data_IF_333545444320
#
_entry.id   IF_333545444320
#
_cell.length_a   1.000
_cell.length_b   1.000
_cell.length_c   1.000
_cell.angle_alpha   90.00
_cell.angle_beta   90.00
_cell.angle_gamma   90.00
#
_symmetry.space_group_name_H-M   'P 1'
#
loop_
_entity.id
_entity.type
_entity.pdbx_description
1 polymer ?
#
# COMPACT_ATOMS: atom_id res chain seq x y z
N UNK A 1 -26.76 -20.06 17.65
CA UNK A 1 -28.01 -20.02 17.15
C UNK A 1 -28.73 -19.59 18.47
N UNK A 2 -27.53 -19.04 19.62
CA UNK A 2 -27.86 -19.35 21.03
C UNK A 2 -27.80 -18.05 21.58
N UNK A 3 -26.98 -17.46 21.18
CA UNK A 3 -26.70 -15.52 22.05
C UNK A 3 -27.23 -14.78 21.30
N UNK A 4 -27.27 -15.08 19.74
CA UNK A 4 -28.40 -13.45 19.65
C UNK A 4 -30.16 -13.64 19.68
N UNK A 5 -30.27 -14.48 19.80
CA UNK A 5 -32.37 -14.77 20.64
C UNK A 5 -31.93 -14.36 22.04
N UNK A 6 -30.65 -14.13 22.33
CA UNK A 6 -31.05 -14.24 24.39
C UNK A 6 -30.84 -12.78 24.47
N UNK A 7 -29.70 -11.83 23.84
CA UNK A 7 -29.66 -10.59 23.69
C UNK A 7 -30.89 -9.56 22.99
N UNK A 8 -31.62 -9.87 22.04
CA UNK A 8 -32.95 -9.36 21.72
C UNK A 8 -33.70 -9.69 22.84
N UNK A 9 -34.52 -10.58 23.65
CA UNK A 9 -35.20 -10.68 24.50
C UNK A 9 -35.06 -10.15 25.83
N UNK A 10 -33.89 -9.74 26.22
CA UNK A 10 -33.12 -9.23 27.53
C UNK A 10 -33.14 -7.40 26.80
N UNK A 11 -33.68 -6.74 25.46
CA UNK A 11 -33.82 -5.63 24.99
C UNK A 11 -34.87 -5.38 25.19
N UNK A 12 -35.75 -5.95 24.57
CA UNK A 12 -37.15 -6.00 24.60
C UNK A 12 -37.58 -6.48 26.11
N UNK A 13 -37.23 -7.31 26.91
CA UNK A 13 -37.89 -6.47 28.28
C UNK A 13 -37.37 -5.30 29.09
N UNK A 14 -35.85 -4.83 28.39
CA UNK A 14 -35.75 -3.68 29.70
C UNK A 14 -36.62 -2.69 28.43
N UNK A 15 -36.34 -2.84 27.59
CA UNK A 15 -37.71 -1.48 26.64
C UNK A 15 -38.93 -1.52 27.21
N UNK A 16 -39.61 -2.70 27.00
CA UNK A 16 -40.79 -2.92 28.26
C UNK A 16 -40.87 -2.32 29.30
N UNK A 17 -39.89 -2.93 30.16
CA UNK A 17 -39.51 -2.29 31.70
C UNK A 17 -39.78 -0.87 31.48
N UNK A 18 -38.99 -0.44 30.85
CA UNK A 18 -38.75 1.19 30.89
C UNK A 18 -39.77 2.43 30.64
N UNK A 19 -40.94 1.50 29.99
CA UNK A 19 -41.88 2.15 28.87
C UNK A 19 -43.19 1.64 29.56
N UNK A 20 -43.37 0.90 30.61
CA UNK A 20 -44.73 0.84 30.86
C UNK A 20 -45.51 1.57 30.75
N UNK A 21 -46.85 1.75 29.99
CA UNK A 21 -48.17 2.30 29.61
C UNK A 21 -47.74 3.52 28.25
N UNK A 22 -46.38 3.43 27.96
CA UNK A 22 -46.12 4.34 26.82
C UNK A 22 -45.63 3.71 25.75
N UNK A 23 -46.20 3.85 24.63
CA UNK A 23 -46.24 3.16 23.35
C UNK A 23 -45.43 3.92 22.46
N UNK A 24 -45.35 4.83 22.44
CA UNK A 24 -44.30 5.79 21.86
C UNK A 24 -42.97 5.40 21.97
N UNK A 25 -42.74 5.25 23.46
CA UNK A 25 -41.38 5.46 24.13
C UNK A 25 -41.00 3.92 23.82
N UNK A 26 -41.98 2.93 24.02
CA UNK A 26 -41.31 1.84 23.57
C UNK A 26 -40.93 1.26 22.26
N UNK A 27 -41.56 2.26 20.90
CA UNK A 27 -41.18 2.04 19.45
C UNK A 27 -39.94 2.81 19.27
N UNK A 28 -40.24 3.76 20.29
CA UNK A 28 -38.53 4.77 19.85
C UNK A 28 -37.25 3.67 20.40
N UNK A 29 -37.72 3.30 21.52
CA UNK A 29 -36.33 2.30 22.35
C UNK A 29 -36.20 1.33 21.17
N UNK A 30 -37.16 0.41 20.56
CA UNK A 30 -36.60 0.03 19.87
C UNK A 30 -36.76 0.07 18.41
N UNK A 31 -36.41 1.19 17.67
CA UNK A 31 -36.09 1.57 16.60
C UNK A 31 -34.74 2.46 17.02
N UNK A 32 -34.11 2.69 18.10
CA UNK A 32 -32.96 3.06 18.33
C UNK A 32 -32.07 1.62 18.11
N UNK A 33 -32.69 0.89 18.82
CA UNK A 33 -31.71 -0.65 19.44
C UNK A 33 -31.91 -0.87 17.64
N UNK A 34 -32.56 -1.23 16.82
CA UNK A 34 -32.29 -1.25 15.30
C UNK A 34 -30.89 -0.47 14.58
N UNK A 35 -31.24 0.80 14.74
CA UNK A 35 -30.14 1.41 14.11
C UNK A 35 -28.93 1.44 14.62
N UNK A 36 -28.80 1.45 16.00
CA UNK A 36 -26.97 0.58 16.87
C UNK A 36 -26.90 -0.63 16.15
N UNK A 37 -27.67 -1.36 15.87
CA UNK A 37 -26.98 -2.96 15.51
C UNK A 37 -26.79 -2.66 14.38
N UNK A 38 -27.71 -2.01 13.07
CA UNK A 38 -27.40 -1.70 11.88
C UNK A 38 -25.97 -0.65 11.73
N UNK A 39 -25.85 -0.03 12.58
CA UNK A 39 -24.21 0.72 12.46
C UNK A 39 -23.16 0.18 12.81
N UNK A 40 -23.62 -0.95 13.87
CA UNK A 40 -22.79 -1.71 14.48
C UNK A 40 -21.94 -2.79 13.54
N UNK A 41 -22.92 -3.54 12.66
CA UNK A 41 -22.91 -4.20 11.46
C UNK A 41 -22.48 -3.81 10.39
N UNK A 42 -22.58 -2.57 9.86
CA UNK A 42 -22.13 -1.50 9.05
C UNK A 42 -20.18 -1.40 9.70
N UNK A 43 -19.92 -0.99 10.64
CA UNK A 43 -18.45 -1.10 10.81
C UNK A 43 -18.40 -1.60 10.87
N UNK A 44 -18.57 -3.08 11.42
CA UNK A 44 -17.82 -4.58 11.29
C UNK A 44 -17.20 -4.92 9.78
N UNK A 45 -18.77 -4.78 8.69
CA UNK A 45 -18.18 -4.73 7.65
C UNK A 45 -17.12 -4.07 6.80
N UNK A 46 -17.61 -2.84 7.12
CA UNK A 46 -16.57 -1.92 6.45
C UNK A 46 -15.08 -2.23 6.72
N UNK A 47 -14.78 -2.63 7.96
CA UNK A 47 -13.49 -3.05 8.92
C UNK A 47 -12.93 -4.19 8.52
N UNK A 48 -13.86 -5.40 7.91
CA UNK A 48 -13.35 -6.56 7.07
C UNK A 48 -13.54 -6.26 5.56
N UNK A 49 -13.92 -5.42 5.03
CA UNK A 49 -13.54 -5.09 3.86
C UNK A 49 -12.12 -4.97 3.68
N UNK A 50 -11.77 -3.54 4.61
CA UNK A 50 -10.42 -3.28 5.08
C UNK A 50 -9.27 -3.66 5.05
N UNK A 51 -9.63 -4.63 5.51
CA UNK A 51 -8.64 -5.81 6.29
C UNK A 51 -8.55 -6.55 4.83
N UNK A 52 -9.73 -6.94 4.34
CA UNK A 52 -9.45 -8.00 3.27
C UNK A 52 -8.54 -7.05 1.73
N UNK A 53 -8.56 -5.78 1.21
CA UNK A 53 -8.31 -5.03 0.88
C UNK A 53 -6.54 -4.99 1.05
N UNK A 54 -6.20 -4.51 2.28
CA UNK A 54 -4.68 -4.41 2.82
C UNK A 54 -4.30 -6.03 2.54
N UNK A 55 -4.73 -7.51 2.93
CA UNK A 55 -4.02 -8.13 2.80
C UNK A 55 -4.23 -9.04 1.18
N UNK A 56 -4.82 -8.68 0.86
CA UNK A 56 -4.60 -8.39 -1.45
C UNK A 56 -3.81 -7.51 -1.78
N UNK A 57 -3.62 -6.31 -1.22
CA UNK A 57 -2.27 -5.42 -1.52
C UNK A 57 -1.18 -6.05 -1.13
N UNK A 58 -1.01 -6.57 -0.11
CA UNK A 58 0.48 -7.12 0.54
C UNK A 58 1.15 -8.25 -0.28
N UNK A 59 -0.11 -9.40 -0.44
CA UNK A 59 0.11 -10.50 -1.08
C UNK A 59 0.45 -9.68 -2.38
N UNK A 60 0.11 -8.73 -3.22
CA UNK A 60 0.22 -8.70 -4.44
C UNK A 60 1.53 -7.55 -4.73
N UNK A 61 2.05 -7.18 -3.99
CA UNK A 61 3.33 -6.54 -3.53
C UNK A 61 4.40 -8.01 -3.20
N UNK A 62 3.93 -8.81 -2.45
CA UNK A 62 4.75 -10.05 -2.53
C UNK A 62 5.20 -10.45 -3.74
N UNK A 63 3.79 -10.79 -4.16
CA UNK A 63 4.31 -11.44 -5.80
C UNK A 63 5.28 -10.53 -6.64
N UNK A 64 4.92 -9.05 -6.49
CA UNK A 64 5.74 -7.96 -7.59
C UNK A 64 7.10 -7.79 -6.91
N UNK A 65 7.20 -7.90 -5.95
CA UNK A 65 8.91 -8.18 -5.45
C UNK A 65 9.71 -9.22 -5.35
N UNK A 66 8.71 -10.32 -5.65
CA UNK A 66 9.50 -12.03 -5.99
C UNK A 66 9.78 -11.77 -7.48
N UNK A 67 9.20 -10.95 -8.58
CA UNK A 67 9.75 -10.21 -9.94
C UNK A 67 11.38 -9.64 -9.66
N UNK A 68 11.53 -9.13 -8.54
CA UNK A 68 13.11 -8.62 -8.67
C UNK A 68 13.80 -9.89 -8.58
N UNK A 69 13.97 -11.29 -7.94
CA UNK A 69 14.53 -12.37 -8.02
C UNK A 69 14.16 -13.35 -9.31
N UNK A 70 13.71 -12.92 -9.44
CA UNK A 70 14.33 -13.12 -11.78
C UNK A 70 14.76 -12.68 -12.17
N UNK A 71 14.39 -11.19 -12.16
CA UNK A 71 15.38 -10.12 -12.84
C UNK A 71 16.93 -10.12 -12.48
N UNK A 72 16.95 -10.82 -11.36
CA UNK A 72 18.79 -11.02 -10.60
C UNK A 72 18.72 -12.06 -11.49
N UNK A 73 18.31 -13.39 -11.94
CA UNK A 73 18.17 -14.55 -12.40
C UNK A 73 18.70 -14.28 -13.54
N UNK A 74 18.58 -13.55 -14.51
CA UNK A 74 18.16 -13.48 -15.76
C UNK A 74 19.75 -12.41 -15.75
N UNK A 75 20.07 -11.53 -15.01
CA UNK A 75 21.37 -10.48 -14.79
C UNK A 75 22.24 -11.41 -14.77
N UNK A 76 22.50 -12.78 -13.70
CA UNK A 76 23.03 -13.47 -13.24
C UNK A 76 23.80 -14.42 -14.77
N UNK A 77 22.51 -14.61 -15.51
CA UNK A 77 22.41 -15.53 -16.71
C UNK A 77 23.07 -15.33 -17.70
N UNK A 78 23.30 -13.72 -18.05
CA UNK A 78 23.75 -12.99 -19.30
C UNK A 78 25.19 -12.58 -19.10
N UNK A 79 25.72 -12.62 -17.66
CA UNK A 79 26.98 -11.82 -17.05
C UNK A 79 28.14 -13.33 -17.33
N UNK A 80 29.70 -12.88 -17.38
CA UNK A 80 30.39 -14.17 -17.27
C UNK A 80 30.40 -14.72 -15.82
N UNK A 81 30.78 -15.77 -15.97
CA UNK A 81 30.61 -16.34 -14.36
C UNK A 81 31.42 -15.96 -13.50
N UNK A 82 32.51 -15.42 -13.72
CA UNK A 82 33.61 -14.63 -12.82
C UNK A 82 33.23 -13.15 -12.01
N UNK A 83 31.61 -12.81 -12.95
CA UNK A 83 31.58 -11.85 -12.44
C UNK A 83 30.05 -11.81 -11.58
N UNK A 84 29.26 -13.21 -11.90
CA UNK A 84 28.40 -13.69 -10.80
C UNK A 84 28.01 -13.40 -9.52
N UNK A 85 28.71 -13.19 -8.65
CA UNK A 85 28.64 -12.57 -7.57
C UNK A 85 28.61 -11.25 -7.03
N UNK A 86 29.60 -10.73 -7.99
CA UNK A 86 29.24 -8.89 -7.83
C UNK A 86 28.06 -8.38 -8.24
N UNK A 87 27.36 -9.04 -9.95
CA UNK A 87 25.86 -9.04 -10.48
C UNK A 87 25.06 -9.17 -9.19
N UNK A 88 24.96 -10.31 -8.58
CA UNK A 88 23.92 -10.52 -7.50
C UNK A 88 23.80 -9.83 -6.40
N UNK A 89 25.08 -8.99 -6.12
CA UNK A 89 25.41 -8.36 -4.93
C UNK A 89 24.53 -6.85 -5.83
N UNK A 90 24.63 -6.44 -6.40
CA UNK A 90 24.10 -4.83 -7.18
C UNK A 90 22.72 -5.48 -6.90
N UNK A 91 22.14 -6.29 -7.60
CA UNK A 91 20.87 -6.30 -8.09
C UNK A 91 19.89 -6.03 -6.47
N UNK A 92 20.93 -6.89 -5.28
CA UNK A 92 20.47 -6.40 -4.33
C UNK A 92 20.85 -4.90 -3.38
N UNK A 93 22.04 -4.69 -3.94
CA UNK A 93 22.02 -3.27 -3.17
C UNK A 93 21.20 -1.74 -4.17
N UNK A 94 20.86 -2.37 -5.62
CA UNK A 94 19.44 -1.82 -6.34
C UNK A 94 18.28 -1.52 -5.80
N UNK A 95 18.12 -2.69 -5.18
CA UNK A 95 16.24 -2.72 -4.41
C UNK A 95 16.57 -1.65 -3.01
N UNK A 96 17.46 -2.19 -2.43
CA UNK A 96 18.11 -1.15 -0.92
C UNK A 96 18.05 0.41 -1.85
N UNK A 97 18.70 0.69 -2.66
CA UNK A 97 19.06 1.93 -2.96
C UNK A 97 17.43 2.69 -3.67
N UNK A 98 16.38 1.88 -3.90
CA UNK A 98 14.82 2.38 -4.66
C UNK A 98 14.39 2.34 -3.48
N UNK A 99 14.60 1.63 -2.32
CA UNK A 99 13.52 1.60 -0.96
C UNK A 99 13.99 3.23 -0.67
N UNK A 100 14.95 3.55 0.07
CA UNK A 100 15.51 4.71 0.23
C UNK A 100 14.80 5.62 -0.73
N UNK A 101 15.27 5.58 -2.10
CA UNK A 101 15.02 6.85 -2.53
C UNK A 101 13.51 6.91 -3.20
N UNK A 102 12.85 5.94 -3.29
CA UNK A 102 11.17 5.97 -2.91
C UNK A 102 10.48 6.80 -1.79
N UNK A 103 11.08 6.53 -0.72
CA UNK A 103 10.93 6.99 0.86
C UNK A 103 10.67 7.80 0.52
N UNK A 104 12.02 8.76 0.55
CA UNK A 104 12.60 10.28 0.51
C UNK A 104 11.83 10.84 -0.09
N UNK A 105 11.99 10.81 -1.74
CA UNK A 105 10.84 11.92 -2.23
C UNK A 105 10.21 10.93 -3.39
N UNK A 106 10.20 9.69 -4.02
CA UNK A 106 9.32 8.97 -4.92
C UNK A 106 8.22 9.03 -4.33
N UNK A 107 8.00 8.95 -3.43
CA UNK A 107 6.19 8.63 -3.07
C UNK A 107 5.76 10.26 -3.05
N UNK A 108 6.21 11.42 -2.36
CA UNK A 108 6.27 12.54 -2.74
C UNK A 108 5.70 12.70 -4.29
N UNK A 109 6.50 13.14 -4.85
CA UNK A 109 6.32 13.18 -6.46
C UNK A 109 5.53 12.15 -6.93
N UNK A 110 5.00 10.78 -6.73
CA UNK A 110 4.04 10.39 -7.17
C UNK A 110 2.60 10.76 -6.71
N UNK A 111 2.70 10.96 -5.80
CA UNK A 111 1.40 10.62 -4.48
C UNK A 111 1.31 11.99 -4.16
N UNK A 112 2.40 12.93 -3.97
CA UNK A 112 1.77 14.23 -3.09
C UNK A 112 1.10 15.68 -3.71
N UNK A 113 -0.67 14.92 -3.75
CA UNK A 113 -0.99 15.89 -4.58
C UNK A 113 -1.21 16.88 -3.51
N UNK A 114 -1.65 18.71 -4.10
CA UNK A 114 -1.91 19.56 -2.91
C UNK A 114 -3.08 20.37 -3.24
N UNK A 115 -4.01 19.37 -2.06
CA UNK A 115 -5.90 19.92 -2.14
C UNK A 115 -5.70 21.67 -2.32
N UNK A 116 -4.73 22.29 -2.17
CA UNK A 116 -5.04 23.62 -2.40
C UNK A 116 -4.14 24.05 -3.41
N UNK A 117 -3.22 23.67 -4.36
CA UNK A 117 -2.78 24.11 -5.23
C UNK A 117 -2.44 22.89 -6.00
N UNK A 118 -3.78 22.44 -6.22
CA UNK A 118 -3.33 21.34 -7.91
C UNK A 118 -2.09 21.39 -8.58
N UNK A 119 -0.92 20.89 -8.49
CA UNK A 119 0.22 21.00 -9.57
C UNK A 119 -0.41 19.59 -10.53
N UNK A 120 -1.36 19.83 -11.18
CA UNK A 120 -1.11 18.55 -12.53
C UNK A 120 0.36 17.96 -12.57
N UNK A 121 1.58 18.50 -12.12
CA UNK A 121 2.69 17.82 -13.05
C UNK A 121 3.29 16.63 -12.00
N UNK A 122 3.45 17.36 -10.99
CA UNK A 122 4.60 17.15 -9.98
C UNK A 122 3.53 17.19 -8.45
N UNK A 123 3.68 16.04 -7.28
CA UNK A 123 3.46 16.27 -6.24
C UNK A 123 4.18 17.01 -5.28
N UNK A 124 3.99 17.95 -4.07
CA UNK A 124 4.95 18.74 -3.36
C UNK A 124 4.32 18.58 -1.59
N UNK A 125 3.62 17.62 -1.26
CA UNK A 125 3.46 16.83 -0.22
C UNK A 125 3.62 15.46 0.01
N UNK A 126 3.93 15.30 1.40
CA UNK A 126 4.38 14.34 2.41
C UNK A 126 5.58 13.14 1.73
N UNK A 127 6.97 14.52 1.64
CA UNK A 127 8.47 13.78 1.93
C UNK A 127 8.26 13.08 2.79
N UNK A 128 9.43 12.10 2.72
CA UNK A 128 9.63 11.20 3.97
C UNK A 128 8.05 10.43 4.98
N UNK A 129 7.58 10.40 3.72
CA UNK A 129 5.82 9.59 4.33
C UNK A 129 5.32 10.18 5.45
N UNK A 130 5.40 12.01 5.58
CA UNK A 130 4.42 12.60 6.33
C UNK A 130 3.18 12.51 5.89
N UNK A 131 2.23 12.27 6.75
CA UNK A 131 0.64 12.40 6.60
C UNK A 131 0.22 11.10 5.73
N UNK A 132 0.70 9.38 5.43
CA UNK A 132 0.58 8.86 5.09
C UNK A 132 -0.27 7.83 5.66
N UNK A 133 -1.70 7.43 5.53
CA UNK A 133 -2.16 6.00 6.11
C UNK A 133 -1.74 5.15 5.76
N UNK A 134 -1.39 4.42 4.11
CA UNK A 134 -2.01 3.46 3.53
C UNK A 134 -0.64 3.12 3.29
N UNK A 135 0.06 2.42 4.62
CA UNK A 135 1.24 1.98 3.76
C UNK A 135 1.64 0.74 3.18
N UNK A 136 0.25 -0.22 3.17
CA UNK A 136 -0.39 -1.38 1.97
C UNK A 136 0.28 -1.06 0.60
N UNK A 137 -0.03 0.21 0.34
CA UNK A 137 -0.20 1.05 -1.15
C UNK A 137 1.33 1.76 -1.68
N UNK A 138 1.88 2.25 -0.23
CA UNK A 138 3.49 2.14 -0.37
C UNK A 138 4.24 1.10 -0.95
N UNK A 139 4.01 0.16 0.06
CA UNK A 139 5.05 -1.32 -0.10
C UNK A 139 4.73 -1.69 -1.82
N UNK A 140 3.19 -1.67 -2.20
CA UNK A 140 3.24 -2.45 -3.33
C UNK A 140 3.78 -1.31 -4.25
N UNK A 141 3.98 0.06 -4.61
CA UNK A 141 4.29 0.97 -5.32
C UNK A 141 5.48 0.83 -5.23
N UNK A 142 6.28 0.94 -3.95
CA UNK A 142 7.88 0.30 -3.61
C UNK A 142 8.49 -0.49 -4.54
N UNK A 143 7.79 -1.74 -4.72
CA UNK A 143 8.15 -3.05 -5.25
C UNK A 143 8.25 -2.75 -7.02
N UNK A 144 7.26 -1.82 -7.45
CA UNK A 144 7.28 -1.56 -8.82
C UNK A 144 8.51 -0.46 -8.86
N UNK A 145 8.68 0.18 -8.14
CA UNK A 145 9.77 0.84 -8.18
C UNK A 145 11.26 0.17 -8.20
N UNK A 146 11.47 -0.53 -7.02
CA UNK A 146 11.97 -1.78 -7.02
C UNK A 146 12.99 -2.78 -8.24
N UNK A 147 11.57 -2.87 -9.27
CA UNK A 147 11.77 -3.91 -10.32
C UNK A 147 12.09 -3.23 -11.58
N UNK A 148 11.50 -1.77 -11.23
CA UNK A 148 11.98 -0.65 -12.62
C UNK A 148 13.62 -0.27 -12.56
N UNK A 149 14.24 0.14 -11.46
CA UNK A 149 15.55 0.16 -11.11
C UNK A 149 16.42 -1.27 -11.64
N UNK A 150 16.10 -2.22 -11.53
CA UNK A 150 16.58 -3.64 -12.10
C UNK A 150 16.83 -3.59 -13.34
N UNK A 151 15.85 -3.59 -13.90
CA UNK A 151 15.46 -3.20 -15.28
C UNK A 151 16.44 -3.27 -15.88
N UNK A 152 16.64 -1.55 -15.85
CA UNK A 152 17.49 -0.93 -16.18
C UNK A 152 19.06 -0.93 -15.57
N UNK A 153 19.10 -1.57 -14.22
CA UNK A 153 20.49 -1.85 -14.19
C UNK A 153 21.01 -3.24 -14.70
N UNK A 154 20.16 -4.26 -15.30
CA UNK A 154 20.74 -5.15 -15.97
C UNK A 154 21.15 -4.74 -17.39
N UNK A 155 20.89 -3.81 -18.30
CA UNK A 155 21.50 -3.16 -19.83
C UNK A 155 22.62 -2.89 -19.14
N UNK A 156 22.84 -2.17 -17.74
CA UNK A 156 24.06 -1.76 -17.55
C UNK A 156 25.65 -2.66 -16.63
N UNK A 157 24.86 -3.57 -16.56
CA UNK A 157 25.63 -5.07 -15.68
C UNK A 157 27.25 -5.14 -16.07
N UNK A 158 27.55 -5.37 -17.18
CA UNK A 158 29.05 -5.27 -18.18
C UNK A 158 29.66 -3.84 -18.14
N UNK A 159 28.86 -3.02 -17.91
CA UNK A 159 29.14 -1.55 -18.66
C UNK A 159 29.81 -0.59 -17.50
N UNK A 160 29.10 -0.69 -16.37
CA UNK A 160 29.50 0.40 -15.21
C UNK A 160 30.59 -0.76 -14.07
N UNK A 161 31.25 0.35 -13.48
CA UNK A 161 31.82 0.14 -12.41
C UNK A 161 30.89 -0.11 -11.25
N UNK A 162 30.92 -0.82 -9.98
CA UNK A 162 30.04 -0.64 -8.86
C UNK A 162 30.13 0.61 -8.57
N UNK A 163 30.67 1.84 -7.97
CA UNK A 163 30.76 2.82 -7.52
C UNK A 163 29.98 3.84 -8.89
N UNK A 164 30.08 3.89 -9.92
CA UNK A 164 29.44 4.41 -10.68
C UNK A 164 27.71 4.21 -10.97
N UNK A 165 27.50 3.12 -10.69
CA UNK A 165 25.87 2.74 -11.07
C UNK A 165 25.37 3.13 -9.85
N UNK A 166 25.73 3.61 -8.87
CA UNK A 166 25.04 3.83 -7.47
C UNK A 166 24.53 5.18 -7.87
N UNK A 167 25.41 5.96 -8.15
CA UNK A 167 25.34 7.30 -8.89
C UNK A 167 24.76 7.79 -9.92
N UNK A 168 24.81 7.50 -11.12
CA UNK A 168 23.72 7.19 -11.90
C UNK A 168 22.58 6.59 -12.42
N UNK A 169 22.26 5.99 -11.27
CA UNK A 169 20.86 5.40 -11.08
C UNK A 169 20.41 6.54 -10.56
N UNK A 170 21.04 6.89 -9.26
CA UNK A 170 19.84 7.56 -8.09
C UNK A 170 19.71 9.19 -9.25
N UNK A 171 20.36 9.26 -9.99
CA UNK A 171 20.47 10.54 -10.52
C UNK A 171 19.51 10.64 -12.01
N UNK A 172 19.27 9.59 -12.33
CA UNK A 172 17.70 9.09 -13.41
C UNK A 172 16.78 9.24 -12.60
N UNK A 173 16.63 8.75 -11.32
CA UNK A 173 14.94 8.32 -10.83
C UNK A 173 14.82 9.62 -10.60
N UNK A 174 15.44 10.69 -10.02
CA UNK A 174 15.31 11.73 -9.70
C UNK A 174 14.74 12.77 -11.18
N UNK A 175 15.40 12.26 -12.27
CA UNK A 175 14.88 12.79 -13.17
C UNK A 175 14.04 11.97 -14.51
N UNK A 176 13.28 11.17 -14.57
CA UNK A 176 12.25 10.21 -15.02
C UNK A 176 11.00 11.08 -14.99
N UNK A 177 10.15 11.80 -15.89
CA UNK A 177 8.93 12.15 -15.82
C UNK A 177 8.54 11.43 -15.48
N UNK A 178 7.01 11.59 -15.09
CA UNK A 178 6.33 10.83 -14.59
C UNK A 178 5.07 10.29 -15.85
N UNK A 179 5.45 9.79 -16.89
CA UNK A 179 4.96 10.40 -18.15
C UNK A 179 4.44 8.74 -18.38
N UNK A 180 3.57 8.16 -17.61
CA UNK A 180 2.17 7.20 -17.68
C UNK A 180 0.94 8.03 -18.35
N UNK A 181 1.30 7.55 -19.76
CA UNK A 181 0.06 7.91 -20.57
C UNK A 181 -1.54 6.95 -20.08
N UNK A 182 -2.43 7.11 -19.85
CA UNK A 182 -3.46 7.30 -18.81
C UNK A 182 -4.19 7.17 -20.28
N UNK A 183 -4.55 6.11 -21.33
CA UNK A 183 -5.06 5.55 -21.98
C UNK A 183 -6.40 4.48 -21.91
#
# INVERSE_FOLDING_TARGET
MTSDNMNATMVYSACVNSNMGNVEGLLTCLTNHALTQDQEAQAFVERNTELARNIYILVSASMVFFMQAGFAMVCAGAVRKKNLQNTMLKNLLDACGASIAFYSVGWAFAFGDNPDKPNGFIGTRNFFLTDVDDLALFLFQYAFSAASATIVAGTLAERCQMTGKQTKQYSRYVHMPAEIPMS
#
